data_IF_582193816117
#
_entry.id   IF_582193816117
#
_cell.length_a   1.000
_cell.length_b   1.000
_cell.length_c   1.000
_cell.angle_alpha   90.00
_cell.angle_beta   90.00
_cell.angle_gamma   90.00
#
_symmetry.space_group_name_H-M   'P 1'
#
loop_
_entity.id
_entity.type
_entity.pdbx_description
1 polymer ?
#
# COMPACT_ATOMS: atom_id res chain seq x y z
N UNK A 1 4.31 21.12 -65.54
CA UNK A 1 4.23 19.65 -64.84
C UNK A 1 5.30 19.72 -64.08
N UNK A 2 5.15 19.39 -62.68
CA UNK A 2 6.20 19.25 -61.63
C UNK A 2 5.89 18.83 -60.41
N UNK A 3 5.34 17.45 -60.31
CA UNK A 3 4.81 16.45 -59.07
C UNK A 3 6.05 16.70 -58.22
N UNK A 4 5.60 17.43 -57.15
CA UNK A 4 6.30 16.52 -55.40
C UNK A 4 5.64 15.67 -54.58
N UNK A 5 6.25 14.68 -54.22
CA UNK A 5 5.13 13.63 -53.67
C UNK A 5 5.57 13.89 -51.97
N UNK A 6 4.39 13.25 -51.72
CA UNK A 6 3.93 13.42 -50.17
C UNK A 6 5.84 12.69 -49.04
N UNK A 7 5.60 13.44 -47.98
CA UNK A 7 6.04 13.19 -46.72
C UNK A 7 5.13 13.63 -45.55
N UNK A 8 3.96 12.63 -45.04
CA UNK A 8 3.40 12.62 -44.04
C UNK A 8 3.91 11.99 -43.13
N UNK A 9 5.17 12.76 -42.31
CA UNK A 9 5.16 12.50 -41.10
C UNK A 9 4.24 12.12 -39.76
N UNK A 10 3.96 11.00 -39.36
CA UNK A 10 3.24 10.32 -38.43
C UNK A 10 4.28 10.43 -36.96
N UNK A 11 4.08 11.70 -36.15
CA UNK A 11 4.72 11.72 -34.98
C UNK A 11 3.86 11.02 -34.02
N UNK A 12 4.60 9.85 -33.88
CA UNK A 12 3.98 8.86 -32.84
C UNK A 12 4.35 9.57 -31.26
N UNK A 13 3.91 10.64 -30.75
CA UNK A 13 4.14 11.11 -29.47
C UNK A 13 4.11 9.71 -28.16
N UNK A 14 5.24 9.26 -28.28
CA UNK A 14 5.26 8.33 -26.88
C UNK A 14 5.53 8.72 -25.95
N UNK A 15 3.87 9.14 -25.22
CA UNK A 15 4.05 9.50 -23.51
C UNK A 15 4.74 8.64 -23.02
N UNK A 16 5.93 9.28 -22.35
CA UNK A 16 6.53 8.77 -21.47
C UNK A 16 6.03 8.79 -20.27
N UNK A 17 5.60 7.02 -19.73
CA UNK A 17 5.66 7.15 -18.33
C UNK A 17 6.41 7.93 -17.65
N UNK A 18 6.34 8.68 -16.75
CA UNK A 18 7.11 8.75 -15.92
C UNK A 18 7.87 7.53 -14.70
N UNK A 19 8.62 7.12 -14.75
CA UNK A 19 8.73 6.08 -14.01
C UNK A 19 9.31 6.56 -12.62
N UNK A 20 8.00 7.01 -12.20
CA UNK A 20 8.07 7.21 -10.35
C UNK A 20 9.55 5.87 -10.02
N UNK A 21 10.72 6.25 -9.56
CA UNK A 21 10.83 5.07 -8.89
C UNK A 21 10.38 4.31 -7.72
N UNK A 22 10.45 3.45 -7.87
CA UNK A 22 9.77 2.53 -6.65
C UNK A 22 10.80 2.45 -5.85
N UNK A 23 11.59 3.39 -5.03
CA UNK A 23 12.89 3.58 -4.03
C UNK A 23 12.44 2.45 -2.96
N UNK A 24 11.61 2.31 -2.54
CA UNK A 24 10.97 1.60 -1.40
C UNK A 24 10.87 -0.07 -1.13
N UNK A 25 10.70 -0.39 -2.66
CA UNK A 25 9.97 -1.55 -3.25
C UNK A 25 11.42 -2.66 -3.72
N UNK A 26 12.53 -1.74 -3.44
CA UNK A 26 13.76 -2.46 -4.02
C UNK A 26 14.60 -3.80 -2.67
N UNK A 27 14.98 -2.76 -1.99
CA UNK A 27 16.01 -3.32 -0.54
C UNK A 27 15.25 -3.44 0.73
N UNK A 28 15.48 -4.42 1.36
CA UNK A 28 14.97 -4.26 2.92
C UNK A 28 13.51 -5.04 3.06
N UNK A 29 13.16 -6.13 2.11
CA UNK A 29 11.74 -7.02 1.85
C UNK A 29 11.64 -7.24 3.15
N UNK A 30 10.62 -7.29 4.29
CA UNK A 30 10.50 -8.10 5.29
C UNK A 30 10.06 -9.36 4.79
N UNK A 31 10.22 -10.12 5.85
CA UNK A 31 10.08 -11.36 5.45
C UNK A 31 9.33 -12.02 6.62
N UNK A 32 8.56 -13.30 6.26
CA UNK A 32 7.81 -14.54 7.44
C UNK A 32 8.87 -14.89 8.16
N UNK A 33 8.60 -14.94 9.62
CA UNK A 33 7.62 -14.85 10.36
C UNK A 33 7.66 -13.12 11.02
N UNK A 34 8.37 -12.25 10.39
CA UNK A 34 8.64 -10.60 11.22
C UNK A 34 7.40 -10.01 10.36
N UNK A 35 7.09 -10.31 9.39
CA UNK A 35 5.81 -9.49 8.36
C UNK A 35 4.56 -9.64 9.43
N UNK A 36 4.27 -11.07 9.65
CA UNK A 36 2.84 -11.05 10.93
C UNK A 36 3.25 -10.40 11.80
N UNK A 37 4.55 -10.73 12.88
CA UNK A 37 4.75 -9.91 13.80
C UNK A 37 4.58 -8.57 14.02
N UNK A 38 5.14 -7.76 12.40
CA UNK A 38 4.90 -6.54 12.36
C UNK A 38 3.53 -5.87 12.14
N UNK A 39 2.55 -6.48 11.70
CA UNK A 39 1.73 -6.17 11.24
C UNK A 39 0.67 -6.60 12.59
N UNK A 40 0.75 -7.43 12.76
CA UNK A 40 -0.37 -8.25 14.14
C UNK A 40 -0.54 -7.25 15.06
N UNK A 41 -2.00 -6.78 15.50
CA UNK A 41 -2.50 -5.96 16.84
C UNK A 41 -1.71 -4.55 16.83
N UNK A 42 -0.83 -4.08 15.51
CA UNK A 42 -0.53 -2.69 14.80
C UNK A 42 -0.74 -2.19 14.33
N UNK A 43 -0.89 -0.83 13.79
CA UNK A 43 -2.15 -0.21 13.20
C UNK A 43 -0.66 0.66 11.77
N UNK A 44 -1.81 0.41 10.72
CA UNK A 44 -0.77 0.72 9.72
C UNK A 44 -1.31 2.72 8.94
N UNK A 45 -0.40 3.08 9.62
CA UNK A 45 -0.49 4.83 9.22
C UNK A 45 0.04 5.07 8.31
N UNK A 46 -1.18 5.32 7.10
CA UNK A 46 -0.87 6.06 5.45
C UNK A 46 -1.16 7.66 5.82
N UNK A 47 0.30 8.64 5.63
CA UNK A 47 -0.24 9.73 5.93
C UNK A 47 -0.41 10.48 4.87
N UNK A 48 -1.10 11.62 4.69
CA UNK A 48 -2.10 12.04 3.35
C UNK A 48 -0.76 12.18 2.48
N UNK A 49 -1.12 11.06 1.21
CA UNK A 49 0.06 11.80 0.22
C UNK A 49 -0.68 12.75 -0.49
N UNK A 50 -0.24 13.28 -1.51
CA UNK A 50 -0.79 14.19 -2.48
C UNK A 50 -2.24 14.15 -3.44
N UNK A 51 -2.95 13.00 -2.83
CA UNK A 51 -4.10 12.54 -2.86
C UNK A 51 -5.04 12.70 -1.34
N UNK A 52 -5.72 13.35 -1.61
CA UNK A 52 -6.39 13.30 0.21
C UNK A 52 -7.78 12.41 0.29
N UNK A 53 -7.84 11.47 0.15
CA UNK A 53 -8.52 10.33 -0.04
C UNK A 53 -7.56 9.22 0.62
N UNK A 54 -6.57 9.47 0.24
CA UNK A 54 -5.77 8.04 0.60
C UNK A 54 -5.19 8.13 2.23
N UNK A 55 -6.04 8.35 2.90
CA UNK A 55 -5.49 8.75 4.68
C UNK A 55 -5.71 7.10 5.27
N UNK A 56 -4.96 6.40 5.78
CA UNK A 56 -5.70 5.09 6.31
C UNK A 56 -5.00 4.90 7.73
N UNK A 57 -5.66 4.25 8.90
CA UNK A 57 -5.22 4.07 9.79
C UNK A 57 -5.87 2.95 10.26
N UNK A 58 -5.12 1.91 9.46
CA UNK A 58 -6.00 0.13 9.90
C UNK A 58 -5.38 -0.49 10.70
N UNK A 59 -5.99 -0.87 11.65
CA UNK A 59 -4.80 -1.76 12.94
C UNK A 59 -5.36 -3.14 12.52
N UNK A 60 -4.48 -4.11 12.38
CA UNK A 60 -4.19 -5.66 11.93
C UNK A 60 -4.44 -6.15 12.84
N UNK A 61 -5.63 -5.99 13.52
CA UNK A 61 -5.72 -6.72 14.37
C UNK A 61 -5.85 -8.39 14.77
N UNK A 62 -5.39 -9.36 16.02
CA UNK A 62 -5.37 -10.80 15.73
C UNK A 62 -6.44 -11.14 15.09
N UNK A 63 -6.44 -12.34 14.87
CA UNK A 63 -7.37 -13.07 14.25
C UNK A 63 -7.80 -12.59 12.73
N UNK A 64 -7.14 -11.32 12.26
CA UNK A 64 -7.14 -11.26 10.55
C UNK A 64 -7.97 -10.47 10.10
N UNK A 65 -8.21 -9.38 10.95
CA UNK A 65 -9.53 -8.30 10.99
C UNK A 65 -9.30 -6.80 10.75
N UNK A 66 -9.45 -6.40 9.26
CA UNK A 66 -8.67 -4.85 9.15
C UNK A 66 -9.86 -3.84 9.83
N UNK A 67 -9.72 -2.97 11.03
CA UNK A 67 -9.94 -1.95 11.82
C UNK A 67 -9.54 -0.53 11.03
N UNK A 68 -10.44 -0.17 10.55
CA UNK A 68 -9.92 1.83 10.30
C UNK A 68 -10.47 2.06 11.47
N UNK A 69 -9.25 2.46 12.05
CA UNK A 69 -9.21 3.07 13.66
C UNK A 69 -9.81 4.50 13.80
N UNK A 70 -10.02 5.27 12.70
CA UNK A 70 -10.25 6.02 12.54
C UNK A 70 -10.08 6.98 13.75
N UNK A 71 -11.11 7.95 15.14
CA UNK A 71 -10.61 8.20 15.90
C UNK A 71 -11.01 7.64 17.65
N UNK A 72 -10.87 6.31 17.13
CA UNK A 72 -11.00 5.18 18.40
C UNK A 72 -12.61 4.49 18.40
N UNK A 73 -12.83 3.28 18.84
CA UNK A 73 -14.18 2.54 18.97
C UNK A 73 -15.03 2.82 20.04
N UNK A 74 -14.87 3.97 20.99
CA UNK A 74 -15.74 4.93 21.64
C UNK A 74 -16.02 6.30 21.32
N UNK A 75 -15.49 7.04 20.37
CA UNK A 75 -15.95 7.92 19.77
C UNK A 75 -17.45 7.76 19.11
N UNK A 76 -18.07 9.08 19.43
CA UNK A 76 -19.42 8.99 18.73
C UNK A 76 -19.71 9.83 17.67
N UNK A 77 -18.83 10.70 17.17
CA UNK A 77 -18.83 10.88 15.64
C UNK A 77 -18.26 9.96 14.41
N UNK A 78 -17.24 9.43 14.35
CA UNK A 78 -16.36 8.70 13.52
C UNK A 78 -15.76 7.34 14.47
N UNK A 79 -16.49 6.64 14.83
CA UNK A 79 -15.97 5.08 15.79
C UNK A 79 -15.46 4.35 14.90
N UNK A 80 -14.29 4.06 15.41
CA UNK A 80 -13.53 2.21 14.79
C UNK A 80 -14.78 1.20 14.04
N UNK A 81 -14.56 0.82 12.76
CA UNK A 81 -15.21 -0.36 12.38
C UNK A 81 -14.49 -1.03 11.05
N UNK A 82 -14.85 -2.16 11.43
CA UNK A 82 -14.37 -3.12 10.59
C UNK A 82 -14.22 -2.77 9.06
N UNK A 83 -13.07 -3.10 8.24
CA UNK A 83 -13.62 -2.59 6.88
C UNK A 83 -12.75 -4.15 5.82
N UNK A 84 -12.53 -4.97 6.81
CA UNK A 84 -12.22 -6.16 5.69
C UNK A 84 -11.44 -6.76 6.73
N UNK A 85 -10.35 -7.97 6.06
CA UNK A 85 -9.58 -8.87 6.67
C UNK A 85 -8.10 -8.85 6.06
N UNK A 86 -7.48 -9.16 6.64
CA UNK A 86 -6.09 -9.35 6.46
C UNK A 86 -5.08 -10.87 6.54
N UNK A 87 -4.28 -11.09 5.75
CA UNK A 87 -3.98 -12.23 6.02
C UNK A 87 -2.18 -12.05 5.29
N UNK A 88 -0.83 -13.25 6.22
CA UNK A 88 0.22 -13.09 5.26
C UNK A 88 -0.07 -14.67 4.75
N UNK A 89 0.60 -14.24 3.48
CA UNK A 89 0.71 -16.09 3.16
C UNK A 89 2.27 -15.65 2.48
N UNK A 90 2.87 -16.77 2.04
CA UNK A 90 4.05 -17.11 0.93
C UNK A 90 5.16 -17.56 2.30
N UNK A 91 6.50 -17.46 2.42
CA UNK A 91 7.32 -18.05 3.07
C UNK A 91 8.41 -17.25 2.74
N UNK A 92 9.51 -16.91 4.10
CA UNK A 92 10.76 -16.62 3.55
C UNK A 92 10.48 -14.83 3.17
N UNK A 93 11.90 -14.51 1.98
CA UNK A 93 11.92 -13.52 1.24
C UNK A 93 10.30 -13.23 -0.25
N UNK A 94 9.33 -14.75 0.30
CA UNK A 94 8.24 -14.64 -0.76
C UNK A 94 6.97 -14.43 -0.17
N UNK A 95 7.00 -13.86 1.11
CA UNK A 95 5.90 -13.02 1.83
C UNK A 95 5.18 -11.99 1.75
N UNK A 96 4.14 -11.85 1.52
CA UNK A 96 2.97 -11.29 1.17
C UNK A 96 1.64 -10.40 2.37
N UNK A 97 1.20 -9.51 2.52
CA UNK A 97 0.13 -9.47 3.46
C UNK A 97 -1.05 -8.93 1.81
N UNK A 98 -1.88 -9.77 2.41
CA UNK A 98 -3.30 -9.28 1.33
C UNK A 98 -3.89 -8.74 2.40
N UNK A 99 -4.99 -7.03 2.28
CA UNK A 99 -5.74 -6.68 2.47
C UNK A 99 -7.24 -7.30 1.88
N UNK A 100 -8.24 -7.46 2.53
CA UNK A 100 -9.31 -7.82 1.68
C UNK A 100 -10.76 -6.74 1.88
N UNK A 101 -11.11 -6.12 1.53
CA UNK A 101 -12.24 -5.02 1.83
C UNK A 101 -13.91 -5.47 1.67
N UNK A 102 -13.58 -6.96 0.84
CA UNK A 102 -14.66 -6.87 0.45
C UNK A 102 -15.05 -6.60 -1.02
N UNK A 103 -16.57 -6.89 -1.14
CA UNK A 103 -16.65 -6.93 -2.94
C UNK A 103 -15.37 -7.13 -4.46
N UNK A 104 -14.37 -7.64 -4.13
CA UNK A 104 -13.47 -7.52 -5.24
C UNK A 104 -12.02 -7.22 -4.93
N UNK A 105 -12.64 -6.00 -3.85
CA UNK A 105 -11.48 -4.78 -3.32
C UNK A 105 -10.49 -5.69 -2.61
N UNK A 106 -9.40 -6.69 -3.35
CA UNK A 106 -8.51 -7.67 -2.36
C UNK A 106 -6.92 -6.90 -3.43
N UNK A 107 -5.71 -6.83 -2.13
CA UNK A 107 -5.37 -5.96 -2.60
C UNK A 107 -4.02 -6.76 -1.65
N UNK A 108 -2.87 -7.35 -2.93
CA UNK A 108 -1.88 -7.82 -2.01
C UNK A 108 -0.64 -6.81 -2.28
N UNK A 109 0.24 -7.28 -1.41
CA UNK A 109 1.71 -6.80 -1.01
C UNK A 109 2.64 -6.96 -0.71
N UNK A 110 3.80 -7.01 -1.17
CA UNK A 110 5.36 -7.54 -0.51
C UNK A 110 5.43 -5.98 0.61
N UNK A 111 5.88 -6.24 1.50
CA UNK A 111 6.56 -5.31 2.45
C UNK A 111 7.80 -4.73 2.69
N UNK A 112 8.46 -3.44 2.80
CA UNK A 112 9.94 -3.55 2.61
C UNK A 112 10.25 -2.28 3.59
N UNK A 113 10.51 -2.53 5.07
CA UNK A 113 11.31 -1.32 5.41
C UNK A 113 12.65 -0.52 5.12
N UNK A 114 12.42 0.34 4.83
CA UNK A 114 13.15 1.46 4.16
C UNK A 114 14.12 2.49 5.21
N UNK A 115 14.61 1.97 7.00
CA UNK A 115 15.52 2.23 7.15
C UNK A 115 15.28 3.11 7.79
N UNK A 116 14.14 3.92 7.84
CA UNK A 116 14.07 5.31 8.64
C UNK A 116 13.09 5.81 9.46
N UNK A 117 12.20 4.07 9.70
CA UNK A 117 11.09 3.82 10.82
C UNK A 117 9.57 4.11 9.57
N UNK A 118 9.81 4.34 8.28
CA UNK A 118 8.71 3.70 7.50
C UNK A 118 8.59 2.57 6.55
N UNK A 119 7.59 2.05 6.10
CA UNK A 119 7.62 0.76 5.54
C UNK A 119 6.84 1.24 4.15
N UNK A 120 7.42 0.08 3.00
CA UNK A 120 6.60 0.68 1.72
C UNK A 120 6.20 -1.05 1.13
N UNK A 121 4.68 -0.68 1.23
CA UNK A 121 3.67 -1.58 0.57
C UNK A 121 3.62 -1.60 -0.86
N UNK A 122 4.13 -2.29 -1.50
CA UNK A 122 4.40 -2.64 -2.97
C UNK A 122 3.80 -3.81 -3.40
N UNK A 123 3.01 -3.30 -4.84
CA UNK A 123 2.27 -4.12 -5.70
C UNK A 123 2.37 -3.38 -7.03
N UNK A 124 1.65 -4.59 -7.80
CA UNK A 124 1.93 -3.93 -9.52
C UNK A 124 2.76 -2.51 -9.90
N UNK A 125 3.92 -2.45 -9.39
CA UNK A 125 4.66 -1.29 -10.02
C UNK A 125 4.05 0.07 -8.99
N UNK A 126 3.18 -0.32 -8.37
CA UNK A 126 2.44 0.95 -7.15
C UNK A 126 3.48 1.14 -5.66
N UNK A 127 3.25 2.15 -5.00
CA UNK A 127 4.25 2.30 -4.20
C UNK A 127 3.17 2.91 -2.86
N UNK A 128 2.80 2.24 -1.75
CA UNK A 128 2.00 2.93 -0.72
C UNK A 128 3.11 3.00 0.77
N UNK A 129 3.78 4.31 1.00
CA UNK A 129 4.70 4.35 2.04
C UNK A 129 3.58 4.98 3.32
N UNK A 130 3.79 4.19 3.96
CA UNK A 130 3.20 3.89 5.64
C UNK A 130 4.35 3.96 7.19
N UNK A 131 3.58 4.42 7.96
CA UNK A 131 4.14 3.82 9.18
C UNK A 131 3.74 2.93 10.07
N UNK A 132 3.96 2.33 11.38
CA UNK A 132 3.96 1.07 11.89
C UNK A 132 3.56 1.53 12.50
N UNK A 133 2.45 1.72 13.86
CA UNK A 133 1.84 2.57 15.30
C UNK A 133 2.16 1.02 15.49
N UNK A 134 3.03 0.85 16.95
CA UNK A 134 3.12 -0.20 18.08
C UNK A 134 1.90 -0.21 19.30
N UNK A 135 1.29 -1.24 18.95
CA UNK A 135 0.07 -1.65 19.96
C UNK A 135 -0.89 -1.17 20.06
N UNK A 136 -1.77 -0.75 18.60
CA UNK A 136 -2.77 -0.41 17.81
C UNK A 136 -2.95 0.88 18.22
N UNK A 137 -4.34 1.46 17.89
CA UNK A 137 -4.33 3.17 18.02
C UNK A 137 -4.08 4.00 17.01
N UNK A 138 -4.34 5.12 17.15
CA UNK A 138 -4.83 5.82 16.37
C UNK A 138 -3.03 6.84 15.96
N UNK A 139 -3.50 6.81 14.29
CA UNK A 139 -2.34 7.61 14.18
C UNK A 139 -2.56 9.45 14.41
#
# INVERSE_FOLDING_TARGET
MKTLIVGVTLGVALAGFSQGVLAGCSTGRVNEPALTTLLRDNTVCVPPVTVATMQWQELHQSGGKLIDYKRGPSDKVDPSAEVGSWTVTGSNRGAFVTHDYGHGHVYTYSVFNNGDGTHSFCSGGAEIKARIKLGGGPC
#
